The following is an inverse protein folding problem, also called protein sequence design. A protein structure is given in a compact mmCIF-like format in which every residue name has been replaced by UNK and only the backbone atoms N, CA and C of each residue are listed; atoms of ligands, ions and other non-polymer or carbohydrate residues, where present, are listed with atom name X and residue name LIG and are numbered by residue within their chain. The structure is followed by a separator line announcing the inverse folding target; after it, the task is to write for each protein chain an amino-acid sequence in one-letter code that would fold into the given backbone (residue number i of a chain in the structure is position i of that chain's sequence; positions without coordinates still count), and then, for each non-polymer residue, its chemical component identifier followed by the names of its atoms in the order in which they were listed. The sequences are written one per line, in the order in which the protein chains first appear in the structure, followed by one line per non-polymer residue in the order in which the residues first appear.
data_IF_658875943001
#
_entry.id   IF_658875943001
#
_cell.length_a   1.000
_cell.length_b   1.000
_cell.length_c   1.000
_cell.angle_alpha   90.00
_cell.angle_beta   90.00
_cell.angle_gamma   90.00
#
_symmetry.space_group_name_H-M   'P 1'
#
loop_
_entity.id
_entity.type
_entity.pdbx_description
1 polymer ?
#
# COMPACT_ATOMS: atom_id res chain seq x y z
N UNK A 1 -9.62 -12.57 -17.53
CA UNK A 1 -9.97 -12.88 -18.27
C UNK A 1 -10.73 -14.61 -16.90
N UNK A 2 -10.26 -14.26 -16.00
CA UNK A 2 -10.94 -15.29 -14.88
C UNK A 2 -12.39 -14.62 -14.65
N UNK A 3 -12.32 -13.74 -14.04
CA UNK A 3 -13.66 -12.70 -13.68
C UNK A 3 -14.78 -13.02 -14.17
N UNK A 4 -14.51 -13.16 -15.78
CA UNK A 4 -15.62 -13.34 -17.10
C UNK A 4 -16.22 -14.40 -17.04
N UNK A 5 -15.46 -15.21 -16.91
CA UNK A 5 -16.01 -16.61 -16.46
C UNK A 5 -16.58 -17.60 -15.10
N UNK A 6 -16.21 -16.93 -14.31
CA UNK A 6 -16.91 -16.54 -13.00
C UNK A 6 -18.14 -16.46 -13.29
N UNK A 7 -18.64 -15.33 -14.18
CA UNK A 7 -20.08 -14.69 -13.80
C UNK A 7 -20.86 -15.54 -14.79
N UNK A 8 -20.16 -15.91 -16.05
CA UNK A 8 -21.10 -16.94 -16.71
C UNK A 8 -21.08 -18.19 -16.60
N UNK A 9 -20.29 -18.54 -15.71
CA UNK A 9 -20.50 -19.84 -14.46
C UNK A 9 -22.08 -19.82 -13.70
N UNK A 10 -22.00 -18.63 -12.81
CA UNK A 10 -22.57 -18.27 -11.97
C UNK A 10 -24.24 -17.96 -13.08
N UNK A 11 -24.02 -17.54 -13.86
CA UNK A 11 -25.59 -17.39 -14.94
C UNK A 11 -26.01 -18.55 -15.66
N UNK A 12 -25.20 -19.76 -15.81
CA UNK A 12 -25.49 -21.08 -16.41
C UNK A 12 -26.08 -21.62 -15.07
N UNK A 13 -25.77 -21.85 -14.03
CA UNK A 13 -26.33 -22.44 -12.60
C UNK A 13 -27.86 -21.67 -12.38
N UNK A 14 -28.10 -20.25 -12.51
CA UNK A 14 -29.36 -20.24 -12.65
C UNK A 14 -30.19 -20.60 -13.58
N UNK A 15 -30.30 -20.73 -14.46
CA UNK A 15 -30.94 -21.50 -15.51
C UNK A 15 -31.23 -23.03 -15.60
N UNK A 16 -30.43 -23.74 -14.49
CA UNK A 16 -30.40 -25.26 -13.89
C UNK A 16 -31.08 -25.81 -13.06
N UNK A 17 -31.58 -24.48 -11.89
CA UNK A 17 -32.40 -24.50 -10.88
C UNK A 17 -34.23 -24.78 -10.72
N UNK A 18 -34.33 -24.94 -12.27
CA UNK A 18 -35.69 -24.90 -12.33
C UNK A 18 -36.41 -25.98 -13.19
N UNK A 19 -36.96 -26.83 -12.21
CA UNK A 19 -37.72 -27.48 -13.25
C UNK A 19 -38.04 -28.50 -12.02
N UNK A 20 -39.63 -28.76 -11.54
CA UNK A 20 -40.27 -29.64 -10.37
C UNK A 20 -40.87 -30.81 -10.91
N UNK A 21 -41.38 -31.31 -10.33
CA UNK A 21 -41.64 -33.20 -10.52
C UNK A 21 -42.75 -33.13 -11.52
N UNK A 22 -43.92 -32.07 -11.76
CA UNK A 22 -44.88 -32.17 -12.61
C UNK A 22 -44.65 -32.76 -13.79
N UNK A 23 -43.27 -32.17 -14.08
CA UNK A 23 -42.46 -32.16 -15.24
C UNK A 23 -42.93 -34.02 -16.21
N UNK A 24 -42.26 -34.88 -14.97
CA UNK A 24 -41.81 -36.24 -15.83
C UNK A 24 -43.56 -36.89 -15.86
N UNK A 25 -44.66 -36.31 -15.20
CA UNK A 25 -45.73 -37.31 -15.32
C UNK A 25 -46.43 -36.95 -16.45
N UNK A 26 -46.17 -35.36 -16.99
CA UNK A 26 -46.79 -34.95 -18.28
C UNK A 26 -46.04 -35.53 -19.41
N UNK A 27 -44.19 -35.65 -19.03
CA UNK A 27 -43.84 -36.53 -20.63
C UNK A 27 -43.61 -37.74 -20.82
N UNK A 28 -43.97 -38.65 -19.57
CA UNK A 28 -44.53 -39.98 -19.44
C UNK A 28 -45.62 -40.38 -20.34
N UNK A 29 -46.90 -39.11 -20.04
CA UNK A 29 -48.03 -39.61 -20.84
C UNK A 29 -48.07 -39.04 -22.62
N UNK A 30 -47.43 -38.49 -22.63
CA UNK A 30 -46.87 -37.75 -24.10
C UNK A 30 -46.40 -39.07 -24.95
N UNK A 31 -45.01 -39.65 -24.12
CA UNK A 31 -44.45 -40.94 -24.51
C UNK A 31 -45.17 -41.91 -24.74
N UNK A 32 -46.20 -42.39 -24.09
CA UNK A 32 -47.27 -43.42 -24.18
C UNK A 32 -48.35 -43.53 -25.15
N UNK A 33 -48.60 -42.59 -25.36
CA UNK A 33 -49.36 -41.71 -26.36
C UNK A 33 -49.17 -42.03 -27.65
N UNK A 34 -47.97 -41.61 -27.65
CA UNK A 34 -46.98 -41.74 -29.34
C UNK A 34 -47.21 -43.09 -29.50
N UNK A 35 -45.94 -43.93 -28.42
CA UNK A 35 -46.17 -45.56 -28.50
C UNK A 35 -47.52 -46.25 -29.03
N UNK A 36 -48.50 -46.00 -28.54
CA UNK A 36 -49.68 -46.54 -28.51
C UNK A 36 -50.33 -46.02 -29.91
N UNK A 37 -49.97 -44.91 -30.49
CA UNK A 37 -50.72 -44.52 -31.47
C UNK A 37 -49.33 -45.30 -32.80
N UNK A 38 -48.62 -45.49 -32.67
CA UNK A 38 -47.16 -46.38 -33.32
C UNK A 38 -47.83 -47.72 -33.11
N UNK A 39 -48.28 -48.41 -32.41
CA UNK A 39 -48.24 -49.89 -32.35
C UNK A 39 -49.84 -49.99 -32.86
N UNK A 40 -50.89 -49.02 -32.84
CA UNK A 40 -52.39 -49.12 -33.71
C UNK A 40 -51.70 -49.51 -35.05
N UNK A 41 -51.10 -48.38 -35.39
CA UNK A 41 -50.82 -48.74 -36.61
C UNK A 41 -49.95 -49.68 -37.58
N UNK A 42 -49.20 -50.15 -36.73
CA UNK A 42 -48.40 -51.24 -36.97
C UNK A 42 -49.33 -52.19 -37.07
N UNK A 43 -50.81 -52.73 -36.17
CA UNK A 43 -51.52 -53.78 -36.20
C UNK A 43 -51.02 -54.63 -35.67
N UNK A 44 -50.16 -54.74 -34.74
CA UNK A 44 -49.54 -55.86 -33.98
C UNK A 44 -50.02 -55.92 -32.62
N UNK A 45 -51.10 -54.45 -31.98
CA UNK A 45 -51.25 -54.62 -30.98
C UNK A 45 -52.64 -55.63 -30.48
N UNK A 46 -52.81 -56.62 -29.49
CA UNK A 46 -53.73 -56.49 -28.70
C UNK A 46 -54.86 -55.30 -27.79
N UNK A 47 -55.45 -54.36 -28.88
CA UNK A 47 -56.02 -53.63 -28.73
C UNK A 47 -56.94 -53.37 -27.43
N UNK A 48 -57.59 -54.50 -26.65
CA UNK A 48 -57.93 -54.14 -25.78
C UNK A 48 -56.44 -54.13 -24.02
N UNK A 49 -55.54 -54.36 -24.24
CA UNK A 49 -54.41 -54.11 -23.46
C UNK A 49 -53.91 -52.76 -23.23
N UNK A 50 -53.54 -52.22 -24.45
CA UNK A 50 -53.37 -50.86 -24.90
C UNK A 50 -54.61 -49.69 -24.61
N UNK A 51 -55.38 -49.83 -24.95
CA UNK A 51 -56.42 -49.19 -24.63
C UNK A 51 -56.55 -48.91 -22.96
N UNK A 52 -56.27 -50.17 -22.01
CA UNK A 52 -56.39 -50.41 -20.41
C UNK A 52 -55.20 -49.65 -20.30
N UNK A 53 -53.81 -49.61 -20.56
CA UNK A 53 -53.10 -49.34 -20.57
C UNK A 53 -52.70 -47.44 -20.72
N UNK A 54 -53.45 -47.25 -21.83
CA UNK A 54 -53.74 -45.33 -22.20
C UNK A 54 -54.34 -45.12 -21.05
N UNK A 55 -56.17 -45.60 -20.84
CA UNK A 55 -57.25 -45.33 -19.90
C UNK A 55 -56.49 -44.96 -18.42
N UNK A 56 -55.59 -45.97 -17.89
CA UNK A 56 -55.22 -45.85 -16.40
C UNK A 56 -53.95 -44.84 -16.43
N UNK A 57 -53.35 -44.61 -17.79
CA UNK A 57 -52.46 -43.07 -17.58
C UNK A 57 -52.84 -42.05 -17.61
N UNK A 58 -54.25 -41.82 -18.63
CA UNK A 58 -55.08 -40.51 -18.83
C UNK A 58 -55.71 -40.32 -17.06
N UNK A 59 -56.24 -41.58 -16.67
CA UNK A 59 -56.79 -41.13 -15.26
C UNK A 59 -55.33 -40.67 -14.27
N UNK A 60 -54.59 -41.41 -14.09
CA UNK A 60 -53.25 -40.19 -13.94
C UNK A 60 -53.24 -39.13 -13.92
N UNK A 61 -52.93 -38.98 -15.06
CA UNK A 61 -52.80 -37.68 -15.89
C UNK A 61 -54.39 -36.58 -15.45
N UNK A 62 -55.08 -37.22 -15.34
CA UNK A 62 -56.61 -36.20 -14.83
C UNK A 62 -56.76 -36.35 -13.24
N UNK A 63 -56.41 -36.90 -12.79
CA UNK A 63 -55.86 -36.84 -11.38
C UNK A 63 -55.22 -35.67 -10.89
N UNK A 64 -53.93 -35.42 -11.44
CA UNK A 64 -52.89 -34.34 -11.75
C UNK A 64 -53.33 -33.29 -12.03
N UNK A 65 -54.20 -33.50 -12.82
CA UNK A 65 -54.61 -31.71 -13.38
C UNK A 65 -55.74 -31.26 -12.44
N UNK A 66 -56.38 -32.27 -11.80
CA UNK A 66 -57.62 -31.82 -10.60
C UNK A 66 -56.98 -31.47 -9.21
N UNK A 67 -55.88 -31.88 -9.25
CA UNK A 67 -54.95 -31.34 -7.69
C UNK A 67 -54.54 -30.54 -7.91
N UNK A 68 -54.08 -29.92 -9.54
CA UNK A 68 -53.72 -28.75 -10.00
C UNK A 68 -54.29 -27.49 -10.13
N UNK A 69 -55.98 -27.51 -9.45
CA UNK A 69 -57.08 -26.93 -9.79
C UNK A 69 -56.75 -26.63 -10.71
N UNK A 70 -56.99 -27.19 -12.06
CA UNK A 70 -57.25 -26.72 -13.16
C UNK A 70 -56.17 -25.98 -14.14
N UNK A 71 -55.25 -25.17 -13.77
CA UNK A 71 -54.34 -24.41 -14.12
C UNK A 71 -53.27 -25.42 -15.18
N UNK A 72 -53.27 -24.79 -16.28
CA UNK A 72 -52.74 -25.97 -17.04
C UNK A 72 -51.21 -26.30 -17.01
N UNK A 73 -50.39 -27.75 -16.91
CA UNK A 73 -49.52 -28.12 -16.42
C UNK A 73 -48.27 -27.69 -17.72
N UNK A 74 -48.36 -26.35 -18.09
CA UNK A 74 -47.57 -25.49 -18.38
C UNK A 74 -46.31 -24.72 -17.85
N UNK A 75 -44.71 -24.69 -18.09
CA UNK A 75 -44.42 -23.94 -17.31
C UNK A 75 -44.43 -22.61 -16.33
N UNK A 76 -44.51 -22.73 -15.13
CA UNK A 76 -44.64 -21.18 -14.52
C UNK A 76 -43.62 -20.48 -14.95
N UNK A 77 -43.72 -19.32 -15.07
CA UNK A 77 -42.86 -18.24 -15.46
C UNK A 77 -42.19 -17.46 -14.13
N UNK A 78 -40.75 -17.53 -14.14
CA UNK A 78 -39.66 -17.59 -12.52
C UNK A 78 -40.60 -16.49 -11.78
N UNK A 79 -40.67 -16.13 -10.40
CA UNK A 79 -41.23 -15.46 -9.86
C UNK A 79 -40.43 -13.51 -9.88
N UNK A 80 -41.39 -12.87 -10.68
CA UNK A 80 -41.08 -11.89 -11.09
C UNK A 80 -39.39 -10.76 -10.10
N UNK A 81 -40.09 -11.39 -8.56
CA UNK A 81 -39.15 -10.58 -7.77
C UNK A 81 -37.75 -11.55 -7.61
N UNK A 82 -38.02 -12.70 -7.82
CA UNK A 82 -36.68 -12.89 -8.65
C UNK A 82 -35.40 -12.95 -9.41
N UNK A 83 -36.72 -12.75 -10.70
CA UNK A 83 -35.41 -11.94 -11.97
C UNK A 83 -34.99 -10.81 -11.60
N UNK A 84 -35.53 -9.98 -10.87
CA UNK A 84 -35.29 -7.95 -10.36
C UNK A 84 -34.03 -8.67 -9.50
N UNK A 85 -33.94 -9.64 -8.64
CA UNK A 85 -32.80 -9.60 -8.05
C UNK A 85 -31.40 -10.03 -8.57
N UNK A 86 -31.61 -10.84 -9.76
CA UNK A 86 -31.13 -11.54 -10.74
C UNK A 86 -30.70 -10.60 -11.46
N UNK A 87 -31.03 -9.89 -11.95
CA UNK A 87 -30.79 -8.50 -13.04
C UNK A 87 -30.40 -7.41 -12.16
N UNK A 88 -30.28 -7.44 -10.56
CA UNK A 88 -30.08 -6.41 -10.03
C UNK A 88 -28.52 -7.21 -9.54
N UNK A 89 -28.33 -8.06 -9.73
CA UNK A 89 -27.56 -8.62 -9.30
C UNK A 89 -26.03 -8.73 -10.47
N UNK A 90 -27.07 -9.13 -11.16
CA UNK A 90 -25.66 -9.03 -13.07
C UNK A 90 -25.21 -7.52 -13.09
N UNK A 91 -25.80 -6.80 -12.80
CA UNK A 91 -25.62 -5.22 -12.95
C UNK A 91 -24.60 -5.01 -11.91
N UNK A 92 -24.63 -4.91 -10.89
CA UNK A 92 -23.81 -4.85 -10.08
C UNK A 92 -22.60 -5.32 -9.88
N UNK A 93 -22.10 -6.83 -10.59
CA UNK A 93 -21.39 -7.20 -10.70
C UNK A 93 -21.11 -7.29 -12.52
N UNK A 94 -21.24 -6.40 -13.31
CA UNK A 94 -20.80 -5.94 -14.02
C UNK A 94 -19.70 -4.40 -14.15
N UNK A 95 -20.63 -3.58 -13.07
CA UNK A 95 -20.21 -2.50 -12.38
C UNK A 95 -19.18 -2.64 -12.02
N UNK A 96 -18.99 -3.87 -11.01
CA UNK A 96 -17.61 -3.99 -10.15
C UNK A 96 -16.58 -4.26 -10.73
N UNK A 97 -16.97 -5.14 -12.19
CA UNK A 97 -15.98 -5.67 -13.44
C UNK A 97 -15.62 -4.16 -13.73
N UNK A 98 -16.09 -3.42 -14.52
CA UNK A 98 -15.54 -2.76 -14.87
C UNK A 98 -14.75 -1.79 -14.34
N UNK A 99 -14.79 -0.85 -12.97
CA UNK A 99 -13.92 -0.51 -11.98
C UNK A 99 -12.97 -0.98 -11.28
N UNK A 100 -13.14 -2.54 -11.31
CA UNK A 100 -11.75 -3.54 -11.52
C UNK A 100 -10.79 -3.31 -12.18
N UNK A 101 -11.67 -3.26 -13.48
CA UNK A 101 -10.68 -3.63 -14.85
C UNK A 101 -9.87 -2.33 -15.06
N UNK A 102 -10.45 -0.60 -14.84
CA UNK A 102 -10.01 -0.03 -14.81
C UNK A 102 -8.94 0.76 -13.63
N UNK A 103 -9.23 -0.10 -12.64
CA UNK A 103 -8.66 0.39 -11.37
C UNK A 103 -7.08 -0.66 -11.68
N UNK A 104 -6.99 -2.04 -12.18
CA UNK A 104 -5.73 -2.39 -12.43
C UNK A 104 -5.15 -1.91 -13.82
N UNK A 105 -5.95 -1.28 -14.79
CA UNK A 105 -4.74 -0.63 -15.54
C UNK A 105 -3.99 0.27 -15.28
N UNK A 106 -5.05 1.30 -13.74
CA UNK A 106 -4.21 2.20 -13.98
C UNK A 106 -2.93 2.03 -12.68
N UNK A 107 -3.03 0.56 -11.75
CA UNK A 107 -2.24 0.51 -11.00
C UNK A 107 -1.28 -0.76 -12.03
N UNK A 108 -1.29 -0.68 -12.69
CA UNK A 108 -0.06 -1.42 -13.86
C UNK A 108 0.92 -0.40 -14.85
N UNK A 109 -0.11 0.95 -15.16
CA UNK A 109 1.34 1.98 -15.40
C UNK A 109 1.56 2.26 -14.61
N UNK A 110 1.53 2.77 -13.02
CA UNK A 110 1.68 2.97 -11.71
C UNK A 110 3.15 1.74 -11.63
N UNK A 111 3.06 0.63 -11.53
CA UNK A 111 4.12 -0.35 -11.43
C UNK A 111 5.15 -0.48 -12.78
N UNK A 112 4.57 -0.03 -14.05
CA UNK A 112 5.69 0.24 -14.81
C UNK A 112 6.63 1.57 -14.69
N UNK A 113 6.20 2.26 -14.54
CA UNK A 113 6.66 3.54 -13.77
C UNK A 113 7.81 3.05 -12.93
N UNK A 114 7.53 2.39 -11.65
CA UNK A 114 8.29 1.90 -10.25
C UNK A 114 9.70 1.47 -11.34
N UNK A 115 9.00 0.29 -12.37
CA UNK A 115 10.06 -0.29 -13.15
C UNK A 115 11.21 0.43 -13.66
N UNK A 116 10.26 1.27 -14.43
CA UNK A 116 11.63 2.20 -15.18
C UNK A 116 12.45 2.80 -14.47
N UNK A 117 12.25 3.47 -13.17
CA UNK A 117 13.11 4.09 -11.84
C UNK A 117 14.38 2.82 -12.15
N UNK A 118 13.50 2.17 -11.52
CA UNK A 118 14.84 0.65 -11.18
C UNK A 118 15.60 0.17 -12.24
N UNK A 119 14.97 0.11 -13.71
CA UNK A 119 15.93 -0.03 -14.76
C UNK A 119 17.35 1.16 -15.27
N UNK A 120 16.37 2.40 -15.08
CA UNK A 120 17.05 3.85 -15.14
C UNK A 120 18.44 3.66 -14.10
N UNK A 121 18.28 2.97 -12.85
CA UNK A 121 19.35 3.50 -11.80
C UNK A 121 20.14 1.80 -12.13
N UNK A 122 19.83 0.81 -12.44
CA UNK A 122 20.68 -0.70 -13.10
C UNK A 122 21.39 0.10 -14.07
N UNK A 123 21.15 0.42 -15.26
CA UNK A 123 21.06 0.76 -16.40
C UNK A 123 22.95 2.00 -15.82
N UNK A 124 22.47 3.11 -15.49
CA UNK A 124 23.35 3.94 -14.76
C UNK A 124 24.14 3.15 -13.72
N UNK A 125 23.98 2.22 -13.04
CA UNK A 125 25.15 1.15 -12.34
C UNK A 125 26.03 0.72 -13.35
N UNK A 126 25.28 -0.48 -14.21
CA UNK A 126 25.88 -0.83 -15.77
C UNK A 126 27.03 0.10 -16.46
N UNK A 127 26.75 1.24 -16.69
CA UNK A 127 27.46 2.18 -16.99
C UNK A 127 28.78 2.74 -16.56
N UNK A 128 28.30 2.88 -14.94
CA UNK A 128 29.93 2.73 -14.18
C UNK A 128 31.12 1.94 -13.93
N UNK A 129 30.14 0.76 -13.64
CA UNK A 129 30.77 -0.68 -14.30
C UNK A 129 31.74 -0.55 -15.60
N UNK A 130 30.63 -0.61 -16.71
CA UNK A 130 31.36 -0.27 -17.93
C UNK A 130 32.68 0.85 -18.06
N UNK A 131 32.44 1.71 -17.53
CA UNK A 131 33.44 2.98 -17.43
C UNK A 131 34.54 2.48 -16.37
N UNK A 132 34.69 1.72 -15.96
CA UNK A 132 36.17 0.99 -14.77
C UNK A 132 36.16 -0.03 -15.92
N UNK A 133 35.85 -0.51 -16.33
CA UNK A 133 36.13 -2.00 -17.78
C UNK A 133 36.99 -1.50 -18.71
N UNK A 134 36.61 -0.13 -18.91
CA UNK A 134 37.23 0.62 -20.23
C UNK A 134 38.88 1.48 -19.47
N UNK A 135 38.67 1.85 -18.52
CA UNK A 135 39.88 2.28 -17.81
C UNK A 135 40.85 1.75 -17.67
N UNK A 136 40.15 0.44 -16.96
CA UNK A 136 41.48 -0.98 -16.89
C UNK A 136 42.18 -1.16 -18.17
N UNK A 137 41.27 -1.60 -19.46
CA UNK A 137 41.50 -2.43 -20.62
C UNK A 137 42.17 -0.98 -21.31
N UNK A 138 42.39 0.58 -20.86
CA UNK A 138 42.98 1.32 -21.83
C UNK A 138 44.76 1.17 -20.49
N UNK A 139 44.61 1.08 -19.58
CA UNK A 139 45.85 1.29 -18.58
C UNK A 139 46.72 -0.04 -19.14
N UNK A 140 45.65 -1.14 -19.72
CA UNK A 140 46.65 -2.75 -19.92
C UNK A 140 47.21 -2.03 -21.36
N UNK A 141 46.94 -1.68 -22.45
CA UNK A 141 46.93 -0.93 -23.75
C UNK A 141 48.36 -0.36 -24.01
N UNK A 142 48.92 0.52 -22.38
CA UNK A 142 49.62 1.27 -22.16
C UNK A 142 50.61 0.35 -21.61
N UNK A 143 50.46 -0.57 -21.17
CA UNK A 143 51.77 -1.74 -20.61
C UNK A 143 52.49 -1.98 -21.52
N UNK A 144 53.82 -1.85 -21.70
CA UNK A 144 54.58 -2.42 -22.91
C UNK A 144 55.26 -3.86 -23.26
N UNK A 145 54.53 -4.67 -22.25
CA UNK A 145 54.49 -5.88 -22.37
C UNK A 145 53.68 -6.92 -23.23
N UNK A 146 52.46 -6.10 -23.62
CA UNK A 146 51.60 -6.42 -24.52
C UNK A 146 52.26 -7.09 -26.07
N UNK A 147 51.78 -8.28 -26.62
CA UNK A 147 52.32 -8.94 -27.82
C UNK A 147 50.78 -8.44 -28.94
N UNK A 148 50.96 -7.95 -30.13
CA UNK A 148 50.35 -7.53 -31.23
C UNK A 148 48.87 -8.41 -31.13
N UNK A 149 48.74 -9.94 -30.90
CA UNK A 149 47.62 -10.78 -30.83
C UNK A 149 46.62 -10.10 -29.45
N UNK A 150 47.42 -9.66 -28.33
CA UNK A 150 47.36 -9.41 -27.12
C UNK A 150 46.29 -7.82 -27.68
N UNK A 151 47.27 -7.02 -28.04
CA UNK A 151 46.39 -5.74 -28.68
C UNK A 151 45.19 -5.76 -29.65
N UNK A 152 45.39 -6.35 -30.37
CA UNK A 152 43.93 -6.59 -31.06
C UNK A 152 42.79 -6.91 -30.18
N UNK A 153 43.16 -8.13 -29.37
CA UNK A 153 42.12 -8.66 -28.41
C UNK A 153 41.12 -7.19 -27.49
N UNK A 154 42.22 -6.85 -26.94
CA UNK A 154 42.11 -5.72 -25.89
C UNK A 154 41.21 -4.39 -26.79
N UNK A 155 41.51 -4.32 -27.86
CA UNK A 155 40.68 -3.14 -29.02
C UNK A 155 39.62 -3.62 -29.29
N UNK A 156 39.04 -5.04 -29.78
CA UNK A 156 37.96 -5.70 -29.90
C UNK A 156 37.13 -5.35 -28.79
N UNK A 157 37.75 -5.77 -27.64
CA UNK A 157 37.06 -6.00 -26.20
C UNK A 157 36.37 -4.23 -25.81
N UNK A 158 37.20 -3.40 -26.32
CA UNK A 158 36.93 -1.92 -25.85
C UNK A 158 35.75 -1.33 -26.78
N UNK A 159 36.33 -1.98 -28.31
CA UNK A 159 35.14 -1.27 -29.27
C UNK A 159 33.73 -2.50 -29.11
N UNK A 160 33.76 -3.17 -28.58
CA UNK A 160 32.19 -3.91 -27.62
C UNK A 160 31.83 -3.34 -26.46
N UNK A 161 32.92 -2.92 -25.67
CA UNK A 161 32.14 -2.06 -24.45
C UNK A 161 31.72 -0.70 -24.98
N UNK A 162 31.90 -0.21 -25.48
CA UNK A 162 31.46 1.37 -26.38
C UNK A 162 30.40 1.34 -27.16
N UNK A 163 30.32 0.44 -28.08
CA UNK A 163 28.68 -0.29 -28.26
C UNK A 163 27.80 -0.46 -27.06
N UNK A 164 28.29 -1.37 -26.46
CA UNK A 164 27.30 -1.69 -25.08
C UNK A 164 26.81 -0.52 -24.61
N UNK A 165 27.86 0.15 -24.17
CA UNK A 165 27.65 1.61 -23.19
C UNK A 165 26.80 2.82 -24.34
N UNK A 166 26.89 2.69 -25.36
CA UNK A 166 26.13 3.49 -25.99
C UNK A 166 24.84 3.24 -26.33
N UNK A 167 24.27 1.75 -26.30
CA UNK A 167 23.08 0.98 -26.28
C UNK A 167 22.32 1.40 -24.83
N UNK A 168 23.38 1.55 -23.51
CA UNK A 168 22.68 1.50 -22.71
C UNK A 168 21.91 2.97 -22.33
N UNK A 169 23.20 3.52 -22.86
CA UNK A 169 22.77 5.50 -22.84
C UNK A 169 21.48 5.99 -24.24
N UNK A 170 21.43 5.41 -24.72
CA UNK A 170 20.37 5.70 -25.21
C UNK A 170 18.80 4.60 -25.02
N UNK A 171 18.76 3.48 -24.04
CA UNK A 171 18.21 2.94 -23.41
C UNK A 171 17.53 4.29 -22.00
N UNK A 172 18.88 4.49 -21.61
CA UNK A 172 18.67 5.92 -20.48
C UNK A 172 17.93 6.62 -21.39
N UNK A 173 18.46 7.20 -21.98
CA UNK A 173 17.40 8.68 -22.60
C UNK A 173 16.13 8.80 -22.82
N UNK A 174 15.61 6.98 -23.71
CA UNK A 174 14.11 6.63 -23.46
C UNK A 174 13.85 6.13 -22.68
N UNK A 175 14.16 5.89 -21.43
CA UNK A 175 13.27 5.95 -20.00
C UNK A 175 13.19 7.18 -19.34
N UNK A 176 14.00 7.94 -19.90
CA UNK A 176 14.12 9.44 -19.09
C UNK A 176 13.05 10.30 -19.61
N UNK A 177 12.74 9.63 -21.08
CA UNK A 177 11.50 10.49 -21.89
C UNK A 177 10.49 10.09 -21.37
N UNK A 178 10.26 8.71 -20.93
CA UNK A 178 9.22 7.77 -20.77
C UNK A 178 8.78 8.47 -19.72
N UNK A 179 9.55 8.63 -18.55
CA UNK A 179 9.50 9.41 -17.09
C UNK A 179 8.98 10.35 -17.28
N UNK A 180 10.07 11.70 -17.81
CA UNK A 180 8.47 12.94 -17.90
C UNK A 180 7.22 12.71 -18.68
N UNK A 181 7.17 12.12 -19.47
CA UNK A 181 5.91 11.58 -19.90
C UNK A 181 4.94 11.34 -18.89
N UNK A 182 5.31 10.57 -17.98
CA UNK A 182 4.39 10.28 -16.50
C UNK A 182 4.53 11.21 -15.81
N UNK A 183 5.27 12.24 -15.96
CA UNK A 183 5.51 13.51 -14.70
C UNK A 183 4.04 14.65 -15.29
N UNK A 184 4.58 14.46 -16.34
CA UNK A 184 3.65 16.14 -16.82
C UNK A 184 2.06 14.88 -17.11
N UNK A 185 1.71 13.98 -16.06
CA UNK A 185 0.02 13.31 -16.25
C UNK A 185 -0.32 14.68 -15.07
N UNK A 186 -2.06 14.57 -14.93
CA UNK A 186 -2.24 15.85 -13.87
C UNK A 186 -1.90 14.65 -12.68
N UNK A 187 -1.66 15.12 -11.63
CA UNK A 187 -1.46 14.19 -10.36
C UNK A 187 -3.08 14.13 -10.04
N UNK A 188 -3.75 13.30 -9.02
CA UNK A 188 -4.85 13.23 -8.85
C UNK A 188 -5.31 14.30 -7.50
N UNK A 189 -6.11 14.38 -8.04
CA UNK A 189 -6.85 15.81 -7.21
C UNK A 189 -6.47 15.93 -5.51
N UNK A 190 -6.99 14.41 -5.16
CA UNK A 190 -6.45 13.40 -3.41
C UNK A 190 -4.69 14.03 -3.41
N UNK A 191 -3.97 13.48 -3.85
CA UNK A 191 -2.51 13.57 -3.95
C UNK A 191 -2.32 15.12 -3.88
N UNK A 192 -2.86 16.15 -4.68
CA UNK A 192 -2.52 17.33 -4.55
C UNK A 192 -2.90 17.93 -3.42
N UNK A 193 -4.14 17.50 -2.91
CA UNK A 193 -4.49 18.21 -1.57
C UNK A 193 -3.96 17.64 -0.74
N UNK A 194 -3.09 16.64 -0.36
CA UNK A 194 -2.30 15.90 0.24
C UNK A 194 -1.42 15.99 0.40
N UNK A 195 -0.69 17.08 -0.52
CA UNK A 195 0.42 17.81 -0.51
C UNK A 195 0.55 19.21 -0.07
N UNK A 196 -0.69 19.60 -0.32
CA UNK A 196 -1.06 21.20 0.46
C UNK A 196 -1.23 20.93 1.90
N UNK A 197 -2.40 19.76 2.20
CA UNK A 197 -2.08 20.01 3.49
C UNK A 197 -1.24 19.43 4.27
N UNK A 198 0.43 18.96 3.89
CA UNK A 198 1.19 18.73 3.79
C UNK A 198 2.58 19.45 4.38
N UNK A 199 2.16 20.23 3.26
CA UNK A 199 2.63 21.75 3.16
C UNK A 199 2.52 22.53 4.68
N UNK A 200 1.06 22.80 4.54
CA UNK A 200 0.23 23.89 5.75
C UNK A 200 0.49 23.22 6.65
N UNK A 201 0.65 22.11 7.12
CA UNK A 201 0.96 21.12 8.36
C UNK A 201 2.55 21.87 8.96
N UNK A 202 3.79 21.42 7.99
CA UNK A 202 5.25 22.15 8.09
C UNK A 202 5.17 23.49 8.25
N UNK A 203 4.28 24.09 7.51
CA UNK A 203 4.49 25.72 7.77
C UNK A 203 3.47 26.25 9.20
N UNK A 204 2.81 25.36 9.87
CA UNK A 204 2.53 25.53 11.20
C UNK A 204 3.22 24.65 12.13
N UNK A 205 4.34 24.02 11.85
CA UNK A 205 5.28 23.26 12.37
C UNK A 205 6.09 23.99 13.10
N UNK A 206 6.44 25.16 11.80
CA UNK A 206 7.71 25.78 11.88
C UNK A 206 7.05 27.26 12.19
N UNK A 207 5.89 27.42 12.49
CA UNK A 207 5.04 28.83 12.94
C UNK A 207 5.35 28.58 14.72
N UNK A 208 4.65 27.35 15.05
CA UNK A 208 4.64 26.24 16.51
C UNK A 208 5.79 26.76 17.18
N UNK A 209 6.97 26.47 16.12
CA UNK A 209 8.23 26.46 16.75
C UNK A 209 8.72 27.92 16.68
N UNK A 210 8.65 28.77 16.00
CA UNK A 210 9.03 30.68 16.09
C UNK A 210 8.26 30.76 17.49
N UNK A 211 6.90 30.40 17.48
CA UNK A 211 6.43 31.36 18.57
C UNK A 211 7.02 30.26 19.82
N UNK A 212 6.83 28.93 19.88
CA UNK A 212 7.38 28.58 21.27
C UNK A 212 8.66 29.10 21.57
N UNK A 213 9.74 29.20 20.57
CA UNK A 213 11.04 29.97 21.32
C UNK A 213 10.85 31.40 21.67
N UNK A 214 9.90 32.24 20.76
CA UNK A 214 9.65 33.13 21.53
C UNK A 214 9.08 33.30 22.71
N UNK A 215 8.23 32.46 23.17
CA UNK A 215 7.53 32.23 24.36
C UNK A 215 8.79 32.06 25.48
N UNK A 216 9.54 31.04 25.35
CA UNK A 216 10.74 30.79 25.89
C UNK A 216 11.46 32.18 26.17
N UNK A 217 11.93 32.60 25.45
CA UNK A 217 12.71 33.78 25.19
C UNK A 217 12.54 35.09 25.83
N UNK A 218 10.63 35.27 26.18
CA UNK A 218 10.29 36.13 26.71
C UNK A 218 9.78 35.88 27.93
N UNK A 219 9.88 34.95 28.31
CA UNK A 219 9.61 34.15 29.34
C UNK A 219 10.52 35.21 30.58
N UNK A 220 10.99 35.76 32.19
CA UNK A 220 11.40 36.53 32.63
C UNK A 220 12.25 36.06 33.29
N UNK A 221 11.89 34.92 34.20
CA UNK A 221 12.73 33.60 35.10
C UNK A 221 13.74 33.05 33.91
N UNK A 222 13.30 32.89 32.82
CA UNK A 222 14.43 32.08 31.69
C UNK A 222 15.79 33.58 31.70
N UNK A 223 14.68 34.22 30.61
CA UNK A 223 15.96 36.11 30.76
C UNK A 223 16.40 35.77 31.99
N UNK A 224 16.26 36.08 32.98
CA UNK A 224 16.96 36.34 34.14
C UNK A 224 18.28 35.17 34.74
N UNK A 225 18.04 33.88 34.40
CA UNK A 225 18.79 33.39 34.37
C UNK A 225 19.81 32.73 33.44
N UNK A 226 19.46 33.22 32.07
CA UNK A 226 20.14 32.99 31.00
C UNK A 226 21.55 34.72 31.21
N UNK A 227 20.80 35.55 31.78
CA UNK A 227 21.56 36.53 32.55
C UNK A 227 22.88 36.60 33.61
N UNK A 228 21.95 35.88 34.20
CA UNK A 228 22.90 35.76 35.60
C UNK A 228 22.81 34.07 36.18
N UNK A 229 23.66 33.46 35.21
CA UNK A 229 23.38 31.99 35.85
C UNK A 229 23.77 31.97 37.19
N UNK A 230 22.74 30.57 38.11
CA UNK A 230 22.79 30.32 39.54
C UNK A 230 22.38 29.24 39.56
N UNK A 231 23.25 28.60 41.11
CA UNK A 231 22.03 27.37 41.05
C UNK A 231 20.53 27.17 41.24
N UNK A 232 20.19 26.43 40.45
CA UNK A 232 19.05 26.01 40.59
C UNK A 232 17.88 25.80 42.12
N UNK A 233 17.17 26.42 42.35
CA UNK A 233 16.41 26.31 43.63
C UNK A 233 15.05 24.78 43.24
N UNK A 234 14.70 24.15 43.97
CA UNK A 234 13.73 23.58 43.75
C UNK A 234 12.36 24.07 42.89
N UNK A 235 12.06 25.18 43.88
CA UNK A 235 11.37 25.98 43.01
C UNK A 235 11.24 26.71 41.82
N UNK A 236 12.70 26.13 41.26
CA UNK A 236 13.30 27.05 39.44
C UNK A 236 13.29 25.54 38.67
N UNK A 237 13.42 24.57 39.18
CA UNK A 237 13.39 23.49 38.79
C UNK A 237 11.51 23.00 38.71
N UNK A 238 10.54 23.45 39.91
CA UNK A 238 9.18 23.22 39.36
C UNK A 238 8.48 24.11 38.43
N UNK A 239 9.27 25.11 38.50
CA UNK A 239 8.94 26.55 37.44
C UNK A 239 9.13 26.16 36.08
N UNK A 240 10.69 25.77 35.38
CA UNK A 240 10.80 25.56 34.53
C UNK A 240 10.16 24.34 33.92
N UNK A 241 10.25 23.35 34.61
CA UNK A 241 9.15 22.43 34.08
C UNK A 241 7.49 22.40 33.64
N UNK A 242 6.99 23.36 34.79
CA UNK A 242 5.96 23.47 34.19
C UNK A 242 5.51 24.76 33.00
N UNK A 243 6.67 25.87 32.84
CA UNK A 243 7.17 26.11 31.89
C UNK A 243 6.89 25.34 30.45
N UNK A 244 8.32 24.13 30.37
CA UNK A 244 8.54 23.70 29.62
C UNK A 244 7.29 22.35 29.06
N UNK A 245 6.45 22.05 29.73
CA UNK A 245 5.28 21.02 29.76
C UNK A 245 3.98 22.55 28.74
N UNK A 246 3.99 23.64 29.69
CA UNK A 246 3.17 24.78 28.77
C UNK A 246 3.59 24.80 27.29
N UNK A 247 5.07 25.21 27.51
CA UNK A 247 5.43 25.57 25.57
C UNK A 247 5.47 24.30 24.52
N UNK A 248 5.67 23.15 25.36
CA UNK A 248 5.94 21.71 24.27
C UNK A 248 4.99 20.75 24.62
N UNK A 249 3.93 20.77 24.49
CA UNK A 249 2.61 19.67 24.63
C UNK A 249 2.97 18.90 25.52
N UNK A 250 2.98 19.13 26.95
CA UNK A 250 3.28 18.08 28.03
C UNK A 250 5.14 17.60 27.73
N UNK A 251 5.55 17.97 27.41
CA UNK A 251 7.21 17.33 27.32
C UNK A 251 8.12 16.83 28.07
N UNK A 252 7.77 17.20 29.27
CA UNK A 252 8.22 15.90 30.85
C UNK A 252 7.47 14.59 30.48
N UNK A 253 6.42 14.64 30.58
CA UNK A 253 5.14 13.59 30.40
C UNK A 253 5.60 12.69 29.50
N UNK A 254 5.48 13.21 28.30
CA UNK A 254 5.33 12.53 27.05
C UNK A 254 6.76 11.89 27.00
N UNK A 255 8.16 12.18 27.37
CA UNK A 255 9.35 12.13 27.49
C UNK A 255 9.90 10.84 28.47
N UNK A 256 8.70 10.94 29.85
CA UNK A 256 9.11 10.02 30.69
C UNK A 256 8.50 8.73 30.44
N UNK A 257 7.19 8.90 29.44
CA UNK A 257 6.43 7.96 29.19
C UNK A 257 7.23 7.22 28.05
N UNK A 258 8.09 7.65 27.17
CA UNK A 258 8.70 7.23 26.02
C UNK A 258 10.04 6.40 26.30
N UNK A 259 10.72 6.90 27.41
CA UNK A 259 11.88 6.70 28.24
C UNK A 259 11.83 6.29 29.83
N UNK A 260 10.80 5.40 30.53
CA UNK A 260 11.02 5.33 31.69
C UNK A 260 12.27 5.03 32.32
N UNK A 261 12.98 4.26 31.78
CA UNK A 261 14.80 3.92 32.00
C UNK A 261 15.16 5.05 32.97
N UNK A 262 14.81 6.51 32.72
CA UNK A 262 16.11 7.45 32.51
C UNK A 262 16.02 7.75 34.16
N UNK A 263 17.20 8.25 34.79
CA UNK A 263 17.39 8.86 36.33
C UNK A 263 17.03 10.19 36.21
N UNK A 264 16.09 10.82 37.44
CA UNK A 264 15.61 11.87 37.82
C UNK A 264 16.64 13.20 37.25
N UNK A 265 18.20 12.98 37.60
CA UNK A 265 18.95 13.82 36.68
C UNK A 265 19.27 13.80 34.95
N UNK A 266 19.01 12.85 34.43
CA UNK A 266 18.92 12.80 33.24
C UNK A 266 17.45 13.74 32.70
N UNK A 267 16.54 13.33 33.09
CA UNK A 267 15.35 14.21 32.99
C UNK A 267 15.66 16.00 33.07
N UNK A 268 16.27 16.05 34.44
CA UNK A 268 16.84 17.55 34.80
C UNK A 268 17.63 18.32 33.50
N UNK A 269 18.28 16.96 32.95
CA UNK A 269 19.17 17.44 31.51
C UNK A 269 18.47 17.73 30.85
N UNK A 270 17.98 16.87 30.01
CA UNK A 270 16.44 17.23 29.29
C UNK A 270 15.89 18.47 29.20
N UNK A 271 15.61 18.71 30.51
CA UNK A 271 14.72 19.73 30.81
C UNK A 271 15.56 20.93 29.74
N UNK A 272 16.60 21.12 30.84
CA UNK A 272 17.74 22.45 30.56
C UNK A 272 17.89 22.37 28.72
N UNK A 273 18.04 21.10 28.28
CA UNK A 273 18.47 21.31 26.85
C UNK A 273 17.28 21.63 26.32
N UNK A 274 16.03 21.17 26.52
CA UNK A 274 14.98 22.04 25.97
C UNK A 274 14.65 23.11 25.79
N UNK A 275 14.96 23.71 26.92
CA UNK A 275 15.31 24.94 26.96
C UNK A 275 16.21 25.77 26.69
N UNK A 276 17.05 25.36 25.30
CA UNK A 276 18.22 25.85 24.68
C UNK A 276 18.96 25.95 25.70
N UNK A 277 19.40 25.61 26.95
CA UNK A 277 20.82 26.51 28.28
C UNK A 277 21.93 25.99 27.52
N UNK A 278 22.97 26.93 27.25
CA UNK A 278 24.03 26.83 27.03
C UNK A 278 24.91 25.66 28.18
N UNK A 279 25.83 24.94 27.62
CA UNK A 279 26.74 23.68 28.60
C UNK A 279 27.14 24.48 29.81
N UNK A 280 27.46 25.84 29.41
CA UNK A 280 28.71 26.23 30.33
C UNK A 280 27.24 26.72 31.69
N UNK A 281 25.58 27.19 31.21
CA UNK A 281 24.51 27.47 31.72
C UNK A 281 24.18 26.65 32.77
N UNK A 282 24.05 25.04 32.29
CA UNK A 282 23.77 24.41 32.51
C UNK A 282 24.77 23.59 33.89
N UNK A 283 26.06 23.74 33.60
CA UNK A 283 27.05 23.06 34.31
C UNK A 283 27.05 24.21 35.84
N UNK A 284 26.92 26.05 35.94
CA UNK A 284 26.44 26.53 36.86
C UNK A 284 25.07 26.32 37.57
N UNK A 285 24.18 26.03 36.43
CA UNK A 285 22.89 25.58 36.74
C UNK A 285 22.61 24.29 38.13
N UNK A 286 23.78 23.09 37.96
CA UNK A 286 23.59 22.27 38.97
C UNK A 286 24.71 21.94 39.55
N UNK A 287 25.57 22.94 39.60
CA UNK A 287 26.71 22.52 40.24
C UNK A 287 27.66 21.58 39.88
N UNK A 288 28.10 21.64 38.57
CA UNK A 288 29.02 20.68 37.90
C UNK A 288 29.94 21.79 37.00
N UNK A 289 31.19 21.07 36.53
CA UNK A 289 32.01 21.58 35.53
C UNK A 289 30.95 21.69 34.18
N UNK A 290 31.31 22.27 33.01
CA UNK A 290 30.84 22.23 32.20
C UNK A 290 31.85 21.11 31.15
N UNK A 291 32.94 20.34 31.40
CA UNK A 291 33.35 18.94 30.69
C UNK A 291 32.29 17.74 31.03
N UNK A 292 31.51 18.38 32.61
CA UNK A 292 30.99 17.08 32.75
C UNK A 292 29.56 17.06 32.54
N UNK A 293 28.85 18.12 32.09
CA UNK A 293 27.65 18.14 31.30
C UNK A 293 28.01 17.58 30.22
N UNK A 294 28.89 18.00 29.38
CA UNK A 294 29.16 16.71 28.19
C UNK A 294 29.44 15.53 28.32
N UNK A 295 29.85 15.40 29.23
CA UNK A 295 30.15 13.36 29.54
C UNK A 295 28.47 13.33 29.93
N UNK A 296 27.85 13.78 30.43
CA UNK A 296 26.18 13.47 31.08
C UNK A 296 25.62 13.42 29.72
N UNK A 297 25.98 14.20 28.80
CA UNK A 297 24.89 14.43 27.52
C UNK A 297 25.76 12.86 26.69
N UNK A 298 27.03 12.64 26.60
CA UNK A 298 27.40 11.35 26.00
C UNK A 298 26.96 10.33 26.19
N UNK A 299 27.01 9.95 27.82
CA UNK A 299 26.03 8.92 28.65
C UNK A 299 24.72 8.96 28.87
N UNK A 300 23.54 9.88 28.41
CA UNK A 300 22.32 10.65 28.34
C UNK A 300 22.25 9.69 27.04
N UNK A 301 23.19 10.24 25.59
CA UNK A 301 22.95 9.84 24.27
C UNK A 301 23.34 8.11 24.13
N UNK A 302 24.36 7.50 24.87
CA UNK A 302 24.66 6.54 24.86
C UNK A 302 23.02 5.53 25.28
N UNK A 303 22.54 6.00 26.59
CA UNK A 303 21.04 4.90 27.00
C UNK A 303 19.85 5.24 26.32
N UNK A 304 20.04 6.29 25.18
CA UNK A 304 18.92 6.62 24.44
C UNK A 304 18.94 5.70 22.86
N UNK A 305 20.09 5.67 22.57
CA UNK A 305 20.42 4.82 21.84
C UNK A 305 20.18 3.42 22.15
N UNK A 306 20.87 2.47 23.06
CA UNK A 306 19.97 1.70 23.53
C UNK A 306 18.73 1.21 23.86
N UNK A 307 17.62 1.96 23.92
CA UNK A 307 16.58 2.35 24.14
C UNK A 307 16.01 2.11 22.86
N UNK A 308 16.40 2.73 21.52
CA UNK A 308 15.80 3.19 20.64
C UNK A 308 16.94 3.57 19.67
N UNK A 309 17.64 2.38 18.97
CA UNK A 309 18.78 2.53 17.82
C UNK A 309 18.08 3.57 16.43
N UNK A 310 16.91 3.76 16.17
CA UNK A 310 16.31 4.45 15.15
C UNK A 310 16.47 6.03 15.75
N UNK A 311 16.75 6.39 16.75
CA UNK A 311 16.54 7.58 16.85
C UNK A 311 17.93 8.64 16.32
N UNK A 312 18.91 7.87 16.56
CA UNK A 312 20.19 8.46 16.13
C UNK A 312 20.60 8.29 14.53
N UNK A 313 19.91 7.17 13.89
CA UNK A 313 20.34 7.15 12.47
C UNK A 313 21.07 7.91 11.38
N UNK A 314 20.52 9.26 11.41
CA UNK A 314 21.17 10.25 10.77
C UNK A 314 22.46 10.75 11.17
N UNK A 315 23.08 10.46 12.42
CA UNK A 315 24.15 10.93 12.82
C UNK A 315 23.96 12.37 14.14
N UNK A 316 22.71 12.46 14.03
CA UNK A 316 22.05 13.57 14.88
C UNK A 316 22.50 13.79 16.25
N UNK A 317 22.77 14.94 17.03
CA UNK A 317 23.21 14.77 18.06
C UNK A 317 22.32 14.71 19.33
N UNK A 318 22.64 15.13 20.38
CA UNK A 318 21.48 14.30 21.84
C UNK A 318 20.48 15.59 21.77
N UNK A 319 21.02 17.09 21.58
CA UNK A 319 19.95 18.13 21.73
C UNK A 319 19.22 18.50 20.67
N UNK A 320 19.68 18.05 18.89
CA UNK A 320 18.43 17.95 18.12
C UNK A 320 17.38 16.75 18.36
N UNK A 321 17.90 15.42 18.93
CA UNK A 321 16.91 15.07 19.24
C UNK A 321 16.01 15.41 20.69
N UNK A 322 16.39 15.48 21.40
CA UNK A 322 15.46 16.21 22.30
C UNK A 322 14.96 17.62 22.26
N UNK A 323 15.34 18.41 20.57
CA UNK A 323 14.57 19.48 20.69
C UNK A 323 13.12 19.30 19.53
N UNK A 324 13.56 17.58 18.89
CA UNK A 324 11.50 16.90 18.50
C UNK A 324 11.20 16.39 19.11
N UNK A 325 11.35 16.20 20.55
CA UNK A 325 10.14 16.04 21.47
C UNK A 325 9.24 17.02 22.06
#
# INVERSE_FOLDING_TARGET
MTLIRFSLFALLLGLAACSDPAYDVLLDYEKSLCRADSLVQAGVADSTQTAEMLSELHREYSRAKELSDGKRVRMQPADKRKQFLWGAFSALMFGLNIWFSIRDIKFRDDRKHRRYLVDLSENEQRLRNNEREREELKACLEEMSLTEAEREEVHRSLTNLMAHGNRLHEENESLRTRLKEYEKRPVPRELELLKKEGERARHLNEQVQVLSSALVEGDEVVEQLRRHPRFLTDDDWEYLQKLADRVYDNFTGRFSQHFPQLTPAHRQLCLLIRLRFSNAQIATFTAVSPSSVSQQKFRLKKRLMEADEALFANGETIDAVIERY
#
